data_IF_341773539558
#
_entry.id   IF_341773539558
#
_cell.length_a   1.000
_cell.length_b   1.000
_cell.length_c   1.000
_cell.angle_alpha   90.00
_cell.angle_beta   90.00
_cell.angle_gamma   90.00
#
_symmetry.space_group_name_H-M   'P 1'
#
loop_
_entity.id
_entity.type
_entity.pdbx_description
1 polymer ?
#
# COMPACT_ATOMS: atom_id res chain seq x y z
N UNK A 1 3.64 2.25 -5.26
CA UNK A 1 4.53 2.91 -5.49
C UNK A 1 5.27 3.52 -4.38
N UNK A 2 6.46 3.64 -4.33
CA UNK A 2 6.53 4.89 -2.84
C UNK A 2 6.03 6.02 -2.78
N UNK A 3 5.89 6.48 -3.83
CA UNK A 3 4.86 7.98 -3.49
C UNK A 3 4.08 8.55 -4.78
N UNK A 4 2.93 8.46 -4.19
CA UNK A 4 2.00 8.57 -4.97
C UNK A 4 1.35 10.24 -4.63
N UNK A 5 1.34 10.92 -4.91
CA UNK A 5 1.37 12.04 -4.79
C UNK A 5 1.55 13.26 -5.82
N UNK A 6 1.41 13.32 -7.12
CA UNK A 6 1.65 14.19 -8.12
C UNK A 6 0.10 14.46 -8.81
N UNK A 7 -0.34 15.92 -8.53
CA UNK A 7 -1.22 16.29 -8.48
C UNK A 7 -2.14 16.13 -10.29
N UNK A 8 -1.35 16.32 -11.24
CA UNK A 8 -1.70 16.21 -12.35
C UNK A 8 -2.16 14.57 -12.90
N UNK A 9 -1.42 13.93 -12.08
CA UNK A 9 -1.79 12.39 -12.33
C UNK A 9 -3.14 12.16 -11.69
N UNK A 10 -3.21 12.61 -10.39
CA UNK A 10 -4.40 12.24 -9.74
C UNK A 10 -5.63 13.36 -10.27
N UNK A 11 -5.19 14.67 -10.38
CA UNK A 11 -6.62 14.89 -11.16
C UNK A 11 -7.16 13.47 -13.00
N UNK A 12 -6.19 13.47 -13.64
CA UNK A 12 -6.39 12.81 -14.56
C UNK A 12 -6.88 11.20 -14.19
N UNK A 13 -6.65 10.41 -12.67
CA UNK A 13 -7.05 9.83 -12.23
C UNK A 13 -8.88 10.15 -11.82
N UNK A 14 -8.73 11.27 -10.91
CA UNK A 14 -10.27 11.52 -10.78
C UNK A 14 -11.16 11.58 -11.90
N UNK A 15 -10.71 12.30 -12.46
CA UNK A 15 -11.41 12.25 -14.05
C UNK A 15 -11.66 10.91 -14.57
N UNK A 16 -11.13 9.91 -14.72
CA UNK A 16 -11.39 8.74 -14.99
C UNK A 16 -12.39 7.80 -14.71
N UNK A 17 -11.84 7.67 -12.78
CA UNK A 17 -12.86 7.15 -12.10
C UNK A 17 -14.49 8.13 -11.90
N UNK A 18 -14.84 9.03 -12.70
CA UNK A 18 -16.04 10.00 -12.13
C UNK A 18 -16.66 9.39 -13.60
N UNK A 19 -15.89 9.59 -14.96
CA UNK A 19 -16.53 8.48 -16.22
C UNK A 19 -16.71 7.51 -16.05
N UNK A 20 -15.81 6.52 -15.67
CA UNK A 20 -15.94 4.80 -15.43
C UNK A 20 -16.16 4.64 -13.69
N UNK A 21 -17.47 3.99 -14.06
CA UNK A 21 -18.20 3.80 -12.28
C UNK A 21 -17.42 2.75 -11.73
N UNK A 22 -17.29 2.04 -12.69
CA UNK A 22 -16.31 0.65 -12.34
C UNK A 22 -14.95 0.56 -12.05
N UNK A 23 -14.39 1.79 -12.76
CA UNK A 23 -13.19 1.84 -12.26
C UNK A 23 -13.07 1.95 -10.86
N UNK A 24 -11.92 0.79 -10.17
CA UNK A 24 -11.06 0.85 -8.98
C UNK A 24 -9.49 1.68 -8.65
N UNK A 25 -9.45 2.13 -7.90
CA UNK A 25 -7.94 2.33 -8.09
C UNK A 25 -6.98 1.74 -6.40
N UNK A 26 -6.43 0.80 -6.66
CA UNK A 26 -5.49 0.24 -5.35
C UNK A 26 -4.27 1.28 -5.57
N UNK A 27 -3.68 1.77 -4.24
CA UNK A 27 -1.97 2.42 -4.11
C UNK A 27 -1.86 1.33 -2.71
N UNK A 28 -0.41 0.92 -3.80
CA UNK A 28 0.71 0.03 -2.29
C UNK A 28 1.97 0.81 -2.33
N UNK A 29 1.50 0.98 -1.12
CA UNK A 29 3.05 2.82 -0.71
C UNK A 29 3.63 2.26 0.58
N UNK A 30 4.38 3.12 0.72
CA UNK A 30 5.20 2.80 2.03
C UNK A 30 4.75 4.03 2.99
N UNK A 31 4.89 3.70 4.14
CA UNK A 31 4.38 4.68 5.43
C UNK A 31 5.07 5.65 5.29
N UNK A 32 4.35 7.23 5.22
CA UNK A 32 4.86 8.43 5.56
C UNK A 32 5.64 8.66 6.93
N UNK A 33 7.24 8.72 6.36
CA UNK A 33 7.39 9.65 8.15
C UNK A 33 7.24 10.85 7.84
N UNK A 34 6.55 11.36 8.96
CA UNK A 34 5.84 12.45 9.07
C UNK A 34 7.12 13.31 9.42
N UNK A 35 8.48 12.95 9.76
CA UNK A 35 9.59 13.74 10.55
C UNK A 35 10.58 13.96 9.20
N UNK A 36 10.53 13.17 8.21
CA UNK A 36 11.62 13.11 7.56
C UNK A 36 11.25 13.27 6.29
N UNK A 37 9.52 13.35 6.19
CA UNK A 37 9.01 12.97 4.42
C UNK A 37 8.59 14.70 4.31
N UNK A 38 9.52 15.49 3.50
CA UNK A 38 8.98 16.81 3.16
C UNK A 38 7.84 17.14 2.29
N UNK A 39 7.32 15.67 1.20
CA UNK A 39 6.02 15.72 0.96
C UNK A 39 4.82 14.63 1.56
N UNK A 40 4.90 15.11 3.23
CA UNK A 40 3.93 14.49 3.64
C UNK A 40 2.65 15.17 3.40
N UNK A 41 2.28 16.62 3.46
CA UNK A 41 0.89 17.00 3.39
C UNK A 41 0.56 16.86 2.07
N UNK A 42 1.14 16.38 0.65
CA UNK A 42 0.71 16.81 -0.68
C UNK A 42 0.24 14.72 -0.36
N UNK A 43 1.15 14.22 0.06
CA UNK A 43 0.51 12.36 0.60
C UNK A 43 -0.62 12.55 1.09
N UNK A 44 -0.97 13.49 2.27
CA UNK A 44 -1.95 13.55 2.67
C UNK A 44 -2.96 13.67 1.98
N UNK A 45 -3.32 15.11 1.04
CA UNK A 45 -3.68 15.30 -0.10
C UNK A 45 -4.38 14.80 -0.99
N UNK A 46 -3.24 14.24 -1.46
CA UNK A 46 -3.89 12.88 -2.57
C UNK A 46 -4.46 11.50 -1.75
N UNK A 47 -4.25 11.16 -1.06
CA UNK A 47 -4.94 10.07 -0.62
C UNK A 47 -5.96 10.41 -0.07
N UNK A 48 -6.00 11.30 1.21
CA UNK A 48 -7.69 12.10 1.26
C UNK A 48 -8.94 12.60 0.06
N UNK A 49 -7.90 13.06 -1.47
CA UNK A 49 -8.86 13.31 -2.21
C UNK A 49 -9.51 12.12 -2.66
N UNK A 50 -9.12 11.08 -2.97
CA UNK A 50 -9.25 9.43 -3.34
C UNK A 50 -10.65 8.61 -2.68
N UNK A 51 -9.71 9.30 -0.92
CA UNK A 51 -11.00 8.35 0.32
C UNK A 51 -11.92 8.82 0.02
N UNK A 52 -12.19 10.72 -0.05
CA UNK A 52 -13.31 11.21 0.40
C UNK A 52 -14.29 11.12 -1.37
N UNK A 53 -13.48 10.89 -2.19
CA UNK A 53 -14.53 10.94 -3.57
C UNK A 53 -15.20 9.94 -4.33
N UNK A 54 -14.38 8.41 -3.57
CA UNK A 54 -14.69 7.04 -4.41
C UNK A 54 -14.26 6.04 -2.71
N UNK A 55 -15.41 5.84 -1.95
CA UNK A 55 -14.49 5.53 -0.39
C UNK A 55 -15.28 3.99 -0.71
N UNK A 56 -15.52 3.25 -1.80
CA UNK A 56 -15.79 2.01 -2.44
C UNK A 56 -15.25 1.53 -3.09
N UNK A 57 -13.80 2.33 -3.89
CA UNK A 57 -13.47 1.72 -5.29
C UNK A 57 -12.05 2.61 -4.60
N UNK A 58 -11.60 2.77 -3.58
CA UNK A 58 -9.99 3.11 -3.53
C UNK A 58 -9.44 2.45 -2.15
N UNK A 59 -8.69 1.75 -2.77
CA UNK A 59 -7.52 0.94 -1.41
C UNK A 59 -6.61 1.69 -0.95
N UNK A 60 -6.30 2.04 -0.19
CA UNK A 60 -4.73 2.46 0.38
C UNK A 60 -4.18 1.59 1.12
N UNK A 61 -3.19 0.86 1.14
CA UNK A 61 -2.11 -0.48 1.55
C UNK A 61 -0.65 -0.10 1.70
N UNK A 62 -0.40 -1.15 2.54
CA UNK A 62 1.04 -1.03 3.18
C UNK A 62 1.27 -2.08 2.99
N UNK A 63 2.65 -2.72 2.89
CA UNK A 63 3.11 -3.84 3.38
C UNK A 63 4.09 -3.79 4.68
N UNK A 64 3.82 -5.18 5.45
CA UNK A 64 4.32 -5.09 6.61
C UNK A 64 4.85 -6.82 6.87
N UNK A 65 5.78 -7.21 6.95
CA UNK A 65 6.69 -7.90 7.78
C UNK A 65 5.97 -8.64 9.11
N UNK A 66 6.02 -9.33 9.34
CA UNK A 66 5.95 -9.82 11.44
C UNK A 66 6.65 -10.79 11.69
N UNK A 67 6.82 -10.72 12.87
CA UNK A 67 7.40 -11.91 13.67
C UNK A 67 7.13 -12.45 14.91
N UNK A 68 7.54 -12.73 15.65
CA UNK A 68 7.54 -12.86 17.11
C UNK A 68 8.84 -12.92 18.13
N UNK A 69 9.04 -12.58 19.20
CA UNK A 69 10.14 -12.81 19.75
C UNK A 69 9.66 -13.43 21.36
N UNK A 70 10.32 -14.35 21.33
CA UNK A 70 10.05 -15.36 23.45
C UNK A 70 10.76 -13.78 23.75
N UNK A 71 10.26 -13.15 24.89
CA UNK A 71 11.01 -13.09 26.06
C UNK A 71 11.93 -13.57 27.01
N UNK A 72 13.16 -14.30 27.34
CA UNK A 72 13.61 -15.42 28.21
C UNK A 72 13.22 -15.15 29.54
N UNK A 73 12.47 -15.80 29.91
CA UNK A 73 12.35 -16.39 31.78
C UNK A 73 10.80 -15.87 31.95
N UNK A 74 10.37 -15.20 30.86
CA UNK A 74 8.77 -14.88 31.75
C UNK A 74 7.54 -15.82 30.76
N UNK A 75 8.18 -16.43 29.55
CA UNK A 75 7.21 -17.45 28.75
C UNK A 75 6.23 -15.97 27.43
N UNK A 76 6.67 -14.95 27.83
CA UNK A 76 5.89 -13.88 26.75
C UNK A 76 6.70 -14.37 25.40
N UNK A 77 5.49 -14.02 24.75
CA UNK A 77 5.61 -13.57 22.97
C UNK A 77 5.57 -12.30 22.40
N UNK A 78 6.39 -11.84 22.00
CA UNK A 78 6.11 -10.44 21.58
C UNK A 78 6.31 -10.16 20.13
N UNK A 79 4.85 -9.31 19.52
CA UNK A 79 4.91 -9.55 18.14
C UNK A 79 5.89 -8.40 17.68
N UNK A 80 6.42 -8.65 16.65
CA UNK A 80 7.27 -7.47 15.88
C UNK A 80 7.00 -7.63 14.25
N UNK A 81 6.48 -6.08 14.23
CA UNK A 81 6.24 -5.58 13.11
C UNK A 81 7.45 -4.81 12.52
N UNK A 82 7.31 -5.29 11.02
CA UNK A 82 8.59 -4.19 10.66
C UNK A 82 7.69 -3.44 9.31
N UNK A 83 7.45 -2.41 8.75
CA UNK A 83 7.17 -1.54 8.17
C UNK A 83 8.09 -2.11 6.61
N UNK A 84 7.29 -2.51 5.51
CA UNK A 84 8.63 -3.04 3.92
C UNK A 84 8.54 -1.45 3.30
N UNK A 85 9.75 -1.10 3.15
CA UNK A 85 9.91 0.27 2.58
C UNK A 85 9.83 -0.15 0.86
N UNK A 86 8.45 0.31 0.20
CA UNK A 86 7.90 0.38 -1.14
C UNK A 86 8.80 1.15 -2.17
N UNK A 87 9.90 0.40 -2.26
CA UNK A 87 10.96 1.37 -3.54
C UNK A 87 10.30 1.18 -5.18
N UNK A 88 9.18 0.49 -4.79
CA UNK A 88 8.70 0.56 -6.56
C UNK A 88 8.32 1.07 -7.37
N UNK A 89 7.90 1.95 -8.70
CA UNK A 89 7.47 2.59 -9.19
C UNK A 89 6.68 2.30 -10.24
N UNK A 90 5.38 1.37 -10.14
CA UNK A 90 5.00 0.82 -10.87
C UNK A 90 3.44 1.02 -11.18
N UNK A 91 3.46 1.32 -12.58
CA UNK A 91 1.72 1.38 -12.44
C UNK A 91 1.07 0.55 -13.75
N UNK A 92 0.18 -0.49 -12.95
CA UNK A 92 -0.75 -0.98 -14.09
C UNK A 92 -2.36 -0.92 -14.07
N UNK A 93 -2.76 -0.42 -15.39
CA UNK A 93 -3.98 -0.41 -16.05
C UNK A 93 -4.21 -1.82 -16.67
N UNK A 94 -5.67 -2.16 -16.20
CA UNK A 94 -6.85 -2.96 -16.90
C UNK A 94 -6.27 -4.57 -17.34
N UNK A 95 -5.03 -4.69 -16.89
CA UNK A 95 -3.96 -5.93 -17.32
C UNK A 95 -3.65 -5.63 -18.50
N UNK A 96 -3.77 -4.38 -18.71
CA UNK A 96 -2.90 -4.24 -20.68
C UNK A 96 -2.03 -3.37 -20.85
N UNK A 97 -1.77 -2.31 -19.82
CA UNK A 97 -0.82 -1.51 -19.67
C UNK A 97 -0.08 -1.65 -18.18
N UNK A 98 1.25 -2.29 -18.04
CA UNK A 98 1.72 -1.95 -17.57
C UNK A 98 3.32 -0.68 -17.47
N UNK A 99 3.70 0.16 -16.70
CA UNK A 99 4.95 1.00 -16.44
C UNK A 99 5.63 0.88 -15.06
N UNK A 100 6.97 0.50 -15.57
CA UNK A 100 7.75 0.47 -14.45
C UNK A 100 9.24 1.39 -14.28
N UNK A 101 9.95 1.40 -13.96
CA UNK A 101 11.45 2.02 -13.58
C UNK A 101 11.52 2.63 -12.36
N UNK A 102 12.12 4.29 -12.34
CA UNK A 102 13.03 5.06 -11.22
C UNK A 102 11.58 6.22 -11.50
N UNK A 103 11.30 6.51 -11.94
CA UNK A 103 9.94 7.83 -11.94
C UNK A 103 8.87 7.48 -10.43
N UNK A 104 9.00 8.18 -9.74
CA UNK A 104 8.00 7.78 -8.23
C UNK A 104 6.84 9.02 -8.96
N UNK A 105 5.65 8.69 -8.64
CA UNK A 105 4.51 9.69 -8.89
C UNK A 105 4.37 10.57 -8.26
N UNK A 106 5.20 11.64 -8.24
CA UNK A 106 5.34 13.04 -7.50
C UNK A 106 6.13 13.86 -8.85
N UNK A 107 5.72 15.26 -8.41
CA UNK A 107 6.25 15.93 -9.40
C UNK A 107 7.27 15.85 -9.71
N UNK A 108 8.44 15.77 -8.62
CA UNK A 108 9.92 15.45 -8.71
C UNK A 108 10.31 14.22 -10.10
N UNK A 109 9.28 13.14 -10.31
CA UNK A 109 9.89 12.13 -11.06
C UNK A 109 9.20 12.19 -11.76
N UNK A 110 8.40 12.92 -12.28
CA UNK A 110 7.52 13.09 -13.23
C UNK A 110 7.50 14.09 -14.07
N UNK A 111 8.40 15.08 -13.86
CA UNK A 111 8.25 16.57 -14.12
C UNK A 111 9.90 17.56 -14.40
N UNK A 112 10.35 17.03 -12.90
CA UNK A 112 12.05 17.65 -12.99
C UNK A 112 13.10 16.69 -13.29
N UNK A 113 13.33 15.13 -12.63
CA UNK A 113 13.81 14.67 -12.98
C UNK A 113 14.33 13.82 -13.83
N UNK A 114 15.50 13.11 -14.01
CA UNK A 114 16.11 12.71 -15.37
C UNK A 114 15.57 11.17 -15.21
N UNK A 115 14.15 11.19 -14.71
CA UNK A 115 14.03 9.07 -14.82
C UNK A 115 14.11 8.55 -16.22
N UNK A 116 13.89 7.24 -16.21
CA UNK A 116 13.61 6.15 -16.75
C UNK A 116 12.20 5.20 -16.49
N UNK A 117 11.39 5.35 -17.80
CA UNK A 117 10.60 4.29 -17.31
C UNK A 117 10.34 3.18 -18.71
N UNK A 118 10.05 2.08 -18.50
CA UNK A 118 10.22 1.05 -19.54
C UNK A 118 7.96 0.80 -19.26
N UNK A 119 7.73 0.83 -20.59
CA UNK A 119 6.19 0.93 -20.80
C UNK A 119 5.67 -0.85 -21.29
N UNK A 120 5.02 -1.91 -20.67
CA UNK A 120 4.23 -2.52 -21.66
C UNK A 120 3.14 -2.63 -21.46
N UNK A 121 2.81 -2.96 -23.46
CA UNK A 121 1.08 -3.13 -23.98
C UNK A 121 1.09 -4.11 -23.78
N UNK A 122 1.38 -5.60 -23.40
CA UNK A 122 1.16 -6.96 -23.90
C UNK A 122 0.31 -7.30 -22.62
N UNK A 123 -1.19 -7.43 -22.71
CA UNK A 123 -2.06 -7.83 -22.03
C UNK A 123 -2.26 -9.18 -21.21
N UNK A 124 -1.22 -10.20 -22.17
CA UNK A 124 -0.97 -11.47 -21.69
C UNK A 124 -0.07 -11.36 -20.63
N UNK A 125 1.43 -10.76 -20.94
CA UNK A 125 2.48 -10.49 -20.03
C UNK A 125 1.67 -9.80 -19.11
N UNK A 126 0.99 -8.29 -19.50
CA UNK A 126 1.16 -7.31 -17.85
C UNK A 126 0.04 -8.37 -17.02
N UNK A 127 -1.00 -9.00 -16.95
CA UNK A 127 -1.98 -9.90 -16.65
C UNK A 127 -0.88 -11.14 -15.97
N UNK A 128 -0.20 -11.86 -16.43
CA UNK A 128 0.93 -12.85 -15.69
C UNK A 128 1.64 -11.92 -14.40
N UNK A 129 2.56 -10.58 -14.86
CA UNK A 129 3.53 -10.01 -14.25
C UNK A 129 2.21 -9.02 -13.16
N UNK A 130 1.00 -9.06 -13.12
CA UNK A 130 0.13 -8.91 -11.78
C UNK A 130 -0.36 -10.09 -11.14
N UNK A 131 -0.33 -10.95 -11.88
CA UNK A 131 -0.88 -12.24 -10.93
C UNK A 131 0.40 -12.76 -10.25
N UNK A 132 1.66 -12.45 -10.48
CA UNK A 132 2.86 -12.87 -9.54
C UNK A 132 3.37 -11.89 -8.53
N UNK A 133 2.97 -10.79 -8.84
CA UNK A 133 3.09 -10.12 -7.82
C UNK A 133 2.19 -10.23 -6.54
N UNK A 134 1.12 -10.34 -7.26
CA UNK A 134 -0.31 -10.31 -5.99
C UNK A 134 -0.33 -11.89 -5.32
N UNK A 135 0.25 -12.55 -5.86
CA UNK A 135 1.03 -13.93 -5.14
C UNK A 135 1.57 -13.97 -4.35
N UNK A 136 2.67 -13.08 -4.29
CA UNK A 136 3.92 -12.75 -3.54
C UNK A 136 3.36 -12.01 -2.21
N UNK A 137 2.16 -11.14 -2.40
CA UNK A 137 1.93 -10.36 -1.32
C UNK A 137 0.73 -10.50 -0.54
N UNK A 138 -0.45 -11.42 -1.31
CA UNK A 138 -1.64 -12.46 -0.45
C UNK A 138 -1.22 -13.57 -0.05
N UNK A 139 -1.97 -14.13 0.77
CA UNK A 139 -1.46 -15.59 1.78
C UNK A 139 -0.89 -16.69 0.93
N UNK A 140 0.35 -17.31 1.49
CA UNK A 140 0.70 -18.42 1.39
C UNK A 140 -0.18 -19.42 0.46
N UNK A 141 -0.34 -19.58 -1.28
CA UNK A 141 -0.58 -20.79 -1.84
C UNK A 141 -2.08 -19.89 -2.56
N UNK A 142 -2.32 -18.58 -2.29
CA UNK A 142 -3.80 -17.84 -2.92
C UNK A 142 -2.98 -17.80 -4.08
N UNK A 143 -4.07 -18.22 -5.29
CA UNK A 143 -3.83 -17.98 -6.95
C UNK A 143 -4.83 -16.77 -7.16
N UNK A 144 -4.11 -15.52 -7.20
CA UNK A 144 -4.46 -14.13 -7.80
C UNK A 144 -6.05 -14.32 -9.08
N UNK A 145 -7.23 -13.99 -8.62
CA UNK A 145 -8.56 -14.30 -9.97
C UNK A 145 -7.72 -12.91 -10.86
N UNK A 146 -8.29 -13.73 -11.82
CA UNK A 146 -8.01 -12.46 -13.41
C UNK A 146 -8.76 -11.47 -13.72
N UNK A 147 -10.15 -11.62 -12.78
CA UNK A 147 -11.31 -10.79 -13.29
C UNK A 147 -11.04 -9.20 -11.59
N UNK A 148 -11.47 -8.19 -12.15
CA UNK A 148 -11.21 -7.31 -11.24
C UNK A 148 -11.89 -7.68 -9.73
N UNK A 149 -13.06 -7.77 -9.74
CA UNK A 149 -14.03 -7.95 -9.03
C UNK A 149 -13.00 -8.99 -7.98
N UNK A 150 -12.94 -10.21 -8.34
CA UNK A 150 -12.21 -11.29 -7.83
C UNK A 150 -11.06 -11.00 -7.24
N UNK A 151 -9.78 -10.09 -7.72
CA UNK A 151 -8.69 -9.91 -7.12
C UNK A 151 -8.65 -8.30 -6.01
N UNK A 152 -9.93 -7.77 -6.22
CA UNK A 152 -10.24 -6.59 -5.48
C UNK A 152 -10.35 -6.87 -3.83
N UNK A 153 -11.45 -8.28 -4.04
CA UNK A 153 -11.92 -8.52 -2.85
C UNK A 153 -11.10 -9.24 -2.10
N UNK A 154 -9.95 -10.24 -3.48
CA UNK A 154 -8.86 -10.83 -2.58
C UNK A 154 -7.82 -10.56 -1.86
N UNK A 155 -7.40 -8.99 -2.46
CA UNK A 155 -6.63 -8.23 -1.95
C UNK A 155 -7.07 -7.23 -0.03
N UNK A 156 -8.86 -7.25 -0.92
CA UNK A 156 -9.19 -6.46 0.82
C UNK A 156 -9.59 -6.85 1.62
N UNK A 157 -9.70 -8.49 1.19
CA UNK A 157 -10.03 -9.31 2.27
C UNK A 157 -8.72 -9.79 2.85
N UNK A 158 -7.66 -10.32 2.58
CA UNK A 158 -6.28 -10.12 2.93
C UNK A 158 -5.76 -8.57 3.93
N UNK A 159 -5.68 -7.98 3.60
CA UNK A 159 -5.81 -6.63 4.62
C UNK A 159 -6.82 -6.75 5.53
N UNK A 160 -7.76 -6.38 5.51
CA UNK A 160 -8.98 -7.09 6.58
C UNK A 160 -8.46 -7.90 7.69
N UNK A 161 -7.80 -9.10 6.83
CA UNK A 161 -7.67 -9.96 8.10
C UNK A 161 -6.70 -9.89 9.00
N UNK A 162 -4.99 -9.33 7.57
CA UNK A 162 -3.85 -8.46 8.89
C UNK A 162 -4.53 -7.64 9.67
N UNK A 163 -5.05 -6.69 9.53
CA UNK A 163 -5.50 -5.25 10.05
C UNK A 163 -6.15 -6.31 11.58
N UNK A 164 -7.30 -7.39 11.39
CA UNK A 164 -7.88 -8.01 12.35
C UNK A 164 -7.12 -8.61 13.45
N UNK A 165 -5.94 -9.38 13.07
CA UNK A 165 -4.37 -9.70 13.33
C UNK A 165 -3.96 -8.91 14.61
N UNK A 166 -3.57 -7.42 13.84
CA UNK A 166 -3.35 -6.80 14.23
C UNK A 166 -3.63 -5.83 15.51
N UNK A 167 -4.81 -5.69 15.36
CA UNK A 167 -6.04 -5.52 16.17
C UNK A 167 -5.86 -6.12 17.79
N UNK A 168 -5.89 -7.78 17.39
CA UNK A 168 -5.58 -8.59 18.49
C UNK A 168 -4.18 -8.62 19.10
N UNK A 169 -3.47 -8.76 18.51
CA UNK A 169 -2.23 -8.20 19.11
C UNK A 169 -2.43 -6.88 20.52
N UNK A 170 -2.22 -5.48 19.47
CA UNK A 170 -2.53 -4.33 20.38
C UNK A 170 -3.93 -4.71 21.38
N UNK A 171 -4.87 -5.13 21.44
CA UNK A 171 -5.56 -5.86 22.54
C UNK A 171 -5.13 -6.13 23.49
N UNK A 172 -3.97 -6.88 23.27
CA UNK A 172 -3.57 -8.19 24.77
C UNK A 172 -2.12 -7.31 24.90
N UNK A 173 -1.81 -5.65 24.47
CA UNK A 173 -0.84 -4.84 24.93
C UNK A 173 0.72 -5.12 24.10
N UNK A 174 0.45 -6.14 22.65
CA UNK A 174 1.54 -6.33 22.06
C UNK A 174 2.04 -7.62 22.71
N UNK A 175 1.61 -8.60 23.98
CA UNK A 175 2.11 -9.48 24.27
C UNK A 175 1.50 -10.72 24.89
N UNK A 176 2.13 -11.51 24.87
CA UNK A 176 0.86 -12.99 24.85
C UNK A 176 2.15 -14.01 25.56
N UNK A 177 1.36 -14.59 26.60
CA UNK A 177 1.77 -15.75 27.70
C UNK A 177 1.22 -17.19 26.69
N UNK A 178 2.21 -17.85 25.66
CA UNK A 178 1.64 -19.05 25.19
C UNK A 178 1.62 -20.28 25.61
N UNK A 179 2.30 -20.36 26.92
CA UNK A 179 3.47 -21.28 27.96
C UNK A 179 4.10 -22.58 26.57
N UNK A 180 4.29 -22.30 25.92
CA UNK A 180 5.29 -23.17 24.88
C UNK A 180 4.18 -23.77 23.84
N UNK A 181 2.72 -23.05 23.88
CA UNK A 181 1.94 -23.32 22.57
C UNK A 181 2.33 -23.05 21.45
N UNK A 182 1.53 -23.30 19.96
CA UNK A 182 1.74 -23.36 18.72
C UNK A 182 0.90 -21.62 18.81
N UNK A 183 1.50 -20.41 18.40
CA UNK A 183 0.96 -19.30 18.16
C UNK A 183 -0.77 -19.84 17.34
N UNK A 184 -1.39 -19.02 18.20
CA UNK A 184 -3.21 -19.07 17.45
C UNK A 184 -3.00 -18.25 16.09
N UNK A 185 -4.12 -18.82 15.45
CA UNK A 185 -4.23 -18.35 14.16
C UNK A 185 -4.69 -16.98 14.08
N UNK A 186 -5.60 -16.38 15.17
CA UNK A 186 -5.87 -15.18 15.39
C UNK A 186 -4.72 -14.24 15.68
N UNK A 187 -3.18 -14.66 15.91
CA UNK A 187 -2.28 -13.93 16.17
C UNK A 187 -1.46 -13.53 14.76
N UNK A 188 -1.55 -14.94 14.21
CA UNK A 188 -0.75 -14.98 13.10
C UNK A 188 -1.59 -13.99 11.60
N UNK A 189 -0.67 -13.78 10.57
CA UNK A 189 -1.28 -12.65 9.82
C UNK A 189 -0.66 -13.69 8.73
N UNK A 190 -1.18 -13.69 7.56
CA UNK A 190 -0.73 -14.18 6.35
C UNK A 190 -0.54 -13.16 4.89
N UNK A 191 0.14 -13.36 4.46
CA UNK A 191 0.95 -12.67 3.15
C UNK A 191 1.27 -11.03 4.13
N UNK A 192 1.76 -10.01 3.11
CA UNK A 192 2.22 -9.15 3.57
C UNK A 192 1.53 -7.69 3.83
N UNK A 193 0.42 -7.73 3.04
CA UNK A 193 -0.79 -6.52 2.93
C UNK A 193 -1.77 -6.61 3.85
N UNK A 194 -1.32 -4.97 4.22
CA UNK A 194 -2.19 -4.45 5.52
C UNK A 194 -2.87 -2.73 4.91
N UNK A 195 -4.11 -2.49 5.67
CA UNK A 195 -4.41 -1.37 5.42
C UNK A 195 -4.05 -0.17 5.80
N UNK A 196 -3.77 0.76 5.28
CA UNK A 196 -2.95 2.52 5.22
C UNK A 196 -3.75 3.30 5.80
N UNK A 197 -4.18 3.92 7.05
CA UNK A 197 -4.40 4.95 7.19
C UNK A 197 -3.03 6.82 7.46
N UNK A 198 -3.87 7.30 6.91
CA UNK A 198 -2.80 8.35 7.38
C UNK A 198 -3.41 9.39 8.96
N UNK A 199 -2.58 9.68 9.46
CA UNK A 199 -2.73 10.57 10.65
C UNK A 199 -3.87 11.84 9.35
N UNK A 200 -4.24 12.56 10.66
CA UNK A 200 -4.56 14.50 9.66
C UNK A 200 -3.22 14.74 9.28
N UNK A 201 -3.65 16.01 8.64
CA UNK A 201 -2.49 16.70 7.72
C UNK A 201 -1.57 17.28 8.68
N UNK A 202 -2.08 17.95 10.32
CA UNK A 202 -1.55 18.58 11.34
C UNK A 202 -0.05 17.37 11.40
N UNK A 203 -0.50 16.62 11.17
CA UNK A 203 0.59 15.44 11.65
C UNK A 203 2.02 15.85 10.66
N UNK A 204 1.73 16.08 9.53
CA UNK A 204 2.89 16.76 9.05
C UNK A 204 4.05 18.04 9.58
N UNK A 205 4.95 17.69 9.87
CA UNK A 205 6.16 18.15 10.74
C UNK A 205 6.81 19.15 10.14
N UNK A 206 7.10 18.43 8.37
CA UNK A 206 7.91 19.09 7.47
C UNK A 206 6.87 20.00 6.26
N UNK A 207 7.07 21.23 6.45
CA UNK A 207 6.42 21.68 4.92
C UNK A 207 7.06 21.06 3.85
N UNK A 208 6.30 20.96 2.84
CA UNK A 208 6.58 20.61 1.94
C UNK A 208 7.73 21.61 1.11
N UNK A 209 8.81 21.68 0.80
CA UNK A 209 9.84 22.50 0.12
C UNK A 209 10.03 22.29 -1.66
N UNK A 210 10.65 23.14 -2.70
CA UNK A 210 10.92 22.62 -3.88
C UNK A 210 9.84 22.24 -5.08
N UNK A 211 10.52 21.31 -5.56
CA UNK A 211 9.42 21.03 -6.81
C UNK A 211 7.92 20.35 -6.44
N UNK A 212 7.96 19.67 -5.78
CA UNK A 212 6.78 19.14 -5.14
C UNK A 212 5.36 20.06 -5.18
N UNK A 213 6.29 21.28 -4.91
CA UNK A 213 4.61 22.09 -4.28
C UNK A 213 4.65 23.17 -5.61
N UNK A 214 5.59 22.97 -7.09
CA UNK A 214 5.48 24.36 -7.43
C UNK A 214 4.14 24.30 -8.88
N UNK A 215 3.79 22.96 -9.15
CA UNK A 215 2.85 22.38 -9.64
C UNK A 215 1.33 22.58 -8.95
N UNK A 216 0.49 23.16 -9.16
CA UNK A 216 -1.03 23.41 -8.31
C UNK A 216 -2.00 23.17 -9.75
#
# INVERSE_FOLDING_TARGET
>A
DQYFRAPMLNDAIVARMQASPNLKLVVITKPVNEWTDPGCPWTYKSHALFKTKFPTRYLLLQLRAFDTVVTWGVDETEARWANIDVHAKMLIVDDKFMSVGSANKNNRGMIYEGEMNVAVLDAAWVREARQKIFANLLPAGTMPKDDVAGWWTQIQAAADANDAVSAAWTAEGDDINLNGAPLPAKYTPKGFVYSMDFGPESDCLIESVGPDMTLQ
#
